data_IF_052965253995
#
_entry.id   IF_052965253995
#
_cell.length_a   1.000
_cell.length_b   1.000
_cell.length_c   1.000
_cell.angle_alpha   90.00
_cell.angle_beta   90.00
_cell.angle_gamma   90.00
#
_symmetry.space_group_name_H-M   'P 1'
#
loop_
_entity.id
_entity.type
_entity.pdbx_description
1 polymer ?
#
# COMPACT_ATOMS: atom_id res chain seq x y z
N UNK A 1 -13.01 1.99 -34.76
CA UNK A 1 -11.64 1.24 -34.51
C UNK A 1 -12.14 1.48 -32.99
N UNK A 2 -12.67 1.06 -31.93
CA UNK A 2 -12.07 1.04 -30.21
C UNK A 2 -10.58 0.82 -29.90
N UNK A 3 -9.88 1.81 -29.50
CA UNK A 3 -8.97 1.31 -28.51
C UNK A 3 -9.43 1.87 -27.64
N UNK A 4 -9.34 0.56 -26.65
CA UNK A 4 -9.48 -0.09 -25.54
C UNK A 4 -7.86 0.51 -24.58
N UNK A 5 -8.14 1.56 -23.71
CA UNK A 5 -7.13 2.01 -23.16
C UNK A 5 -6.41 0.87 -22.61
N UNK A 6 -5.03 0.63 -23.00
CA UNK A 6 -4.33 -0.38 -22.28
C UNK A 6 -4.65 0.06 -20.45
N UNK A 7 -4.99 -0.76 -20.25
CA UNK A 7 -4.98 -1.11 -18.65
C UNK A 7 -3.52 -1.57 -18.14
N UNK A 8 -2.59 -0.85 -17.93
CA UNK A 8 -1.17 -0.91 -17.15
C UNK A 8 -1.65 -1.64 -16.57
N UNK A 9 -1.46 -2.79 -16.04
CA UNK A 9 -1.60 -3.71 -15.20
C UNK A 9 -0.16 -4.03 -14.47
N UNK A 10 -0.19 -3.23 -13.54
CA UNK A 10 0.64 -3.08 -12.81
C UNK A 10 0.85 -3.77 -11.98
N UNK A 11 1.91 -4.82 -11.89
CA UNK A 11 1.91 -5.85 -11.37
C UNK A 11 2.31 -6.02 -9.62
N UNK A 12 1.78 -7.41 -8.81
CA UNK A 12 2.17 -6.87 -7.55
C UNK A 12 3.40 -6.56 -7.04
N UNK A 13 4.86 -7.30 -8.18
CA UNK A 13 5.75 -6.70 -7.72
C UNK A 13 6.04 -5.36 -8.02
N UNK A 14 5.71 -4.72 -8.95
CA UNK A 14 5.77 -3.05 -9.40
C UNK A 14 5.08 -2.48 -8.35
N UNK A 15 4.33 -2.58 -8.29
CA UNK A 15 3.64 -2.31 -6.33
C UNK A 15 3.93 -1.95 -5.28
N UNK A 16 5.06 -3.10 -5.07
CA UNK A 16 6.09 -3.74 -4.09
C UNK A 16 7.11 -2.20 -4.03
N UNK A 17 7.59 -2.13 -5.05
CA UNK A 17 8.67 -1.38 -5.77
C UNK A 17 8.52 -0.01 -5.61
N UNK A 18 7.31 0.40 -5.55
CA UNK A 18 6.57 2.19 -5.82
C UNK A 18 6.82 2.67 -4.86
N UNK A 19 7.47 3.90 -5.05
CA UNK A 19 8.03 5.07 -4.03
C UNK A 19 6.32 5.41 -3.13
N UNK A 20 5.56 5.22 -3.73
CA UNK A 20 4.03 6.00 -3.53
C UNK A 20 3.70 4.73 -2.20
N UNK A 21 4.44 3.61 -2.11
CA UNK A 21 4.09 2.32 -1.61
C UNK A 21 4.85 2.61 -0.34
N UNK A 22 6.08 2.58 -0.48
CA UNK A 22 7.00 2.77 0.36
C UNK A 22 6.79 4.55 1.51
N UNK A 23 6.51 5.54 0.44
CA UNK A 23 6.30 6.37 1.58
C UNK A 23 4.75 6.62 2.25
N UNK A 24 3.87 5.67 1.75
CA UNK A 24 2.73 5.32 2.44
C UNK A 24 2.85 4.47 3.71
N UNK A 25 3.61 3.44 3.68
CA UNK A 25 4.11 2.40 4.54
C UNK A 25 4.67 3.10 6.07
N UNK A 26 5.91 4.45 5.26
CA UNK A 26 6.38 5.05 6.43
C UNK A 26 5.43 5.77 7.18
N UNK A 27 4.41 6.43 6.43
CA UNK A 27 3.34 6.65 6.89
C UNK A 27 2.75 6.08 8.58
N UNK A 28 2.41 5.36 7.65
CA UNK A 28 1.99 3.65 8.70
C UNK A 28 3.08 3.18 9.80
N UNK A 29 3.70 3.62 9.44
CA UNK A 29 5.24 3.59 10.28
C UNK A 29 4.96 4.23 11.81
N UNK A 30 4.44 5.60 11.85
CA UNK A 30 4.58 6.58 12.77
C UNK A 30 2.62 6.31 13.01
N UNK A 31 2.10 6.04 12.74
CA UNK A 31 0.99 5.47 13.29
C UNK A 31 0.61 5.10 14.75
N UNK A 32 -0.33 5.24 15.21
CA UNK A 32 -0.23 4.91 16.56
C UNK A 32 -0.82 2.91 16.86
N UNK A 33 -0.51 2.45 17.19
CA UNK A 33 -0.93 0.83 17.43
C UNK A 33 -2.85 0.89 17.28
N UNK A 34 -3.18 1.77 18.07
CA UNK A 34 -4.96 1.63 18.08
C UNK A 34 -5.36 2.30 16.23
N UNK A 35 -4.91 3.12 15.75
CA UNK A 35 -4.85 3.59 14.41
C UNK A 35 -4.37 2.28 12.51
N UNK A 36 -3.36 1.51 13.80
CA UNK A 36 -3.09 0.60 12.37
C UNK A 36 -4.33 -0.43 12.73
N UNK A 37 -4.63 -0.93 13.60
CA UNK A 37 -5.58 -2.44 14.19
C UNK A 37 -7.01 -1.97 13.47
N UNK A 38 -7.33 -0.27 13.22
CA UNK A 38 -8.74 -0.28 12.57
C UNK A 38 -8.49 -0.35 11.12
N UNK A 39 -6.71 -0.19 10.63
CA UNK A 39 -6.53 -0.30 9.34
C UNK A 39 -6.47 -1.79 8.60
N UNK A 40 -5.56 -2.68 9.79
CA UNK A 40 -5.09 -3.48 9.44
C UNK A 40 -5.97 -4.90 10.14
N UNK A 41 -6.43 -6.09 9.83
CA UNK A 41 -7.23 -7.08 10.94
C UNK A 41 -6.16 -7.54 10.66
N UNK A 42 -6.45 -8.57 12.64
CA UNK A 42 -5.89 -9.25 13.03
C UNK A 42 -4.98 -10.49 12.24
N UNK A 43 -5.63 -10.64 11.28
CA UNK A 43 -4.69 -11.80 10.17
C UNK A 43 -3.94 -10.95 8.75
N UNK A 44 -3.27 -9.84 9.01
CA UNK A 44 -2.69 -9.21 8.50
C UNK A 44 -3.59 -8.34 7.47
N UNK A 45 -4.76 -8.90 7.46
CA UNK A 45 -5.53 -8.32 5.95
C UNK A 45 -6.16 -6.82 5.77
N UNK A 46 -6.28 -6.06 5.00
CA UNK A 46 -6.57 -4.74 4.74
C UNK A 46 -8.09 -4.68 5.57
N UNK A 47 -8.63 -3.85 5.98
CA UNK A 47 -9.81 -3.24 5.99
C UNK A 47 -10.01 -2.63 5.25
N UNK A 48 -11.66 -3.03 4.25
CA UNK A 48 -12.32 -2.44 3.60
C UNK A 48 -12.14 -0.88 3.58
N UNK A 49 -11.88 -0.33 4.43
CA UNK A 49 -11.91 1.16 4.55
C UNK A 49 -10.35 1.40 4.17
N UNK A 50 -9.40 0.63 4.36
CA UNK A 50 -8.10 1.11 3.86
C UNK A 50 -7.83 0.67 2.53
N UNK A 51 -8.33 -0.35 2.47
CA UNK A 51 -8.57 -0.80 0.50
C UNK A 51 -8.57 0.34 0.00
N UNK A 52 -9.77 1.02 0.31
CA UNK A 52 -10.09 2.73 -0.85
C UNK A 52 -9.03 3.74 -0.19
N UNK A 53 -9.34 4.04 1.32
CA UNK A 53 -8.39 5.03 1.25
C UNK A 53 -6.73 4.91 0.56
N UNK A 54 -5.92 4.02 0.42
CA UNK A 54 -4.67 3.47 -0.04
C UNK A 54 -4.72 3.54 -1.33
N UNK A 55 -6.06 3.07 -2.32
CA UNK A 55 -5.99 3.32 -3.59
C UNK A 55 -5.98 4.56 -3.82
N UNK A 56 -7.05 5.72 -3.05
CA UNK A 56 -6.83 7.06 -3.45
C UNK A 56 -5.49 8.01 -3.39
N UNK A 57 -5.20 7.33 -1.82
CA UNK A 57 -3.96 7.96 -2.16
C UNK A 57 -2.54 7.51 -2.97
N UNK A 58 -2.44 6.21 -3.15
CA UNK A 58 -1.82 5.77 -4.25
C UNK A 58 -2.27 6.81 -5.57
N UNK A 59 -3.09 6.80 -6.10
CA UNK A 59 -3.71 7.44 -7.16
C UNK A 59 -3.25 9.04 -7.09
N UNK A 60 -3.37 9.53 -5.82
CA UNK A 60 -2.52 10.97 -5.91
C UNK A 60 -1.39 11.22 -6.00
N UNK A 61 -0.54 10.40 -5.31
CA UNK A 61 1.15 10.15 -5.31
C UNK A 61 1.43 9.46 -6.73
N UNK A 62 0.86 8.64 -7.47
CA UNK A 62 1.27 7.84 -8.49
C UNK A 62 1.37 8.99 -9.89
N UNK A 63 0.39 10.35 -9.84
CA UNK A 63 -0.19 11.18 -10.60
C UNK A 63 -0.98 10.28 -11.37
N UNK A 64 -2.04 9.87 -11.38
CA UNK A 64 -3.19 9.52 -12.09
C UNK A 64 -3.06 8.25 -13.07
N UNK A 65 -1.98 7.17 -13.15
CA UNK A 65 -1.42 6.86 -14.39
C UNK A 65 -1.50 5.20 -12.96
N UNK A 66 -2.94 4.59 -12.77
CA UNK A 66 -3.46 3.20 -12.21
C UNK A 66 -4.86 3.05 -11.94
N UNK A 67 -4.95 1.96 -12.67
CA UNK A 67 -5.70 1.51 -12.70
C UNK A 67 -6.86 0.75 -11.03
N UNK A 68 -7.58 0.78 -10.87
CA UNK A 68 -8.50 0.31 -9.54
C UNK A 68 -7.74 -1.13 -9.15
N UNK A 69 -6.77 -1.33 -7.97
CA UNK A 69 -6.29 -2.39 -7.94
C UNK A 69 -6.99 -2.45 -6.72
N UNK A 70 -7.89 -3.56 -6.70
CA UNK A 70 -8.77 -3.94 -5.76
C UNK A 70 -7.78 -4.38 -4.24
N UNK A 71 -8.07 -4.05 -3.42
CA UNK A 71 -7.11 -4.53 -2.18
C UNK A 71 -5.23 -4.65 -2.73
N UNK A 72 -4.86 -4.92 -3.83
CA UNK A 72 -3.15 -5.23 -4.28
C UNK A 72 -2.36 -4.00 -3.68
N UNK A 73 -3.20 -2.64 -3.55
CA UNK A 73 -2.16 -1.62 -3.38
C UNK A 73 -1.76 -1.68 -1.36
N UNK A 74 -3.05 -1.67 -1.07
CA UNK A 74 -3.22 -1.81 0.59
C UNK A 74 -2.41 -2.97 1.18
N UNK A 75 -2.19 -4.17 0.59
CA UNK A 75 -1.27 -5.35 0.42
C UNK A 75 -0.16 -5.09 0.48
N UNK A 76 0.50 -4.31 -0.56
CA UNK A 76 1.72 -4.26 -0.54
C UNK A 76 2.03 -3.22 0.37
N UNK A 77 1.47 -2.26 0.79
CA UNK A 77 1.64 -0.98 1.87
C UNK A 77 2.06 -1.66 3.09
N UNK A 78 1.10 -2.97 3.43
CA UNK A 78 1.32 -3.76 4.71
C UNK A 78 2.43 -4.55 4.45
N UNK A 79 2.85 -5.04 3.63
CA UNK A 79 4.05 -6.07 3.37
C UNK A 79 5.08 -5.20 3.69
N UNK A 80 5.40 -4.02 3.09
CA UNK A 80 6.25 -3.01 3.09
C UNK A 80 6.39 -2.33 4.48
N UNK A 81 5.52 -1.93 5.12
CA UNK A 81 5.43 -1.91 7.02
C UNK A 81 6.11 -2.67 7.43
N UNK A 82 5.51 -4.23 7.20
CA UNK A 82 6.51 -5.24 8.10
C UNK A 82 7.42 -5.18 7.81
N UNK A 83 8.31 -4.77 6.83
CA UNK A 83 9.95 -5.22 5.89
C UNK A 83 10.46 -4.29 6.75
N UNK A 84 10.04 -2.94 6.73
CA UNK A 84 10.42 -1.71 7.61
C UNK A 84 10.57 -1.64 9.33
N UNK A 85 9.56 -2.15 9.72
CA UNK A 85 9.94 -2.72 11.09
C UNK A 85 10.67 -3.55 11.63
N UNK A 86 11.22 -4.86 10.41
CA UNK A 86 11.66 -5.96 10.54
C UNK A 86 13.35 -4.86 10.63
N UNK A 87 13.22 -4.65 9.77
CA UNK A 87 14.85 -3.80 9.95
C UNK A 87 15.22 -2.73 10.85
N UNK A 88 14.16 -2.19 11.47
CA UNK A 88 13.95 -1.38 12.55
C UNK A 88 14.59 -1.98 13.66
N UNK A 89 13.97 -3.22 14.18
CA UNK A 89 14.36 -4.04 15.06
C UNK A 89 15.62 -4.32 14.99
N UNK A 90 16.17 -4.97 13.63
CA UNK A 90 17.76 -5.43 14.01
C UNK A 90 18.51 -3.79 14.05
N UNK A 91 18.06 -2.68 13.34
CA UNK A 91 18.73 -1.57 13.62
C UNK A 91 19.00 -1.44 15.07
N UNK A 92 18.08 -1.83 16.09
CA UNK A 92 18.09 -1.63 17.19
C UNK A 92 18.90 -2.08 18.28
N UNK A 93 19.39 -3.83 17.61
CA UNK A 93 20.58 -4.55 18.20
C UNK A 93 22.02 -4.61 18.26
#
# INVERSE_FOLDING_TARGET
MSSTPAVIEMTATDLHTHPAVDEMARDLLKATPAMLATLIRPNDSPSVWFMGLANERFRERAGTSGGPFPGSVARAVITCLAELRAEQGRAAD
#
